data_IF_693137660618
#
_entry.id   IF_693137660618
#
_cell.length_a   1.000
_cell.length_b   1.000
_cell.length_c   1.000
_cell.angle_alpha   90.00
_cell.angle_beta   90.00
_cell.angle_gamma   90.00
#
_symmetry.space_group_name_H-M   'P 1'
#
loop_
_entity.id
_entity.type
_entity.pdbx_description
1 polymer ?
#
# COMPACT_ATOMS: atom_id res chain seq x y z
N UNK A 1 55.03 0.69 -33.96
CA UNK A 1 54.08 1.37 -32.80
C UNK A 1 53.35 1.04 -32.45
N UNK A 2 52.89 0.55 -31.08
CA UNK A 2 51.67 0.04 -29.95
C UNK A 2 51.93 0.09 -28.82
N UNK A 3 50.76 1.80 -28.70
CA UNK A 3 50.85 2.89 -27.56
C UNK A 3 49.45 3.76 -28.09
N UNK A 4 48.38 2.71 -27.95
CA UNK A 4 47.06 3.79 -27.99
C UNK A 4 46.02 3.08 -27.15
N UNK A 5 46.00 1.33 -26.74
CA UNK A 5 44.73 1.09 -26.17
C UNK A 5 44.59 1.58 -24.73
N UNK A 6 45.56 1.72 -23.89
CA UNK A 6 44.96 1.51 -22.46
C UNK A 6 44.63 2.59 -21.84
N UNK A 7 44.22 3.69 -22.38
CA UNK A 7 43.44 4.46 -21.72
C UNK A 7 41.86 4.70 -21.47
N UNK A 8 41.96 4.37 -23.77
CA UNK A 8 39.94 3.77 -23.59
C UNK A 8 39.87 2.66 -22.66
N UNK A 9 40.20 1.38 -22.70
CA UNK A 9 39.80 0.20 -21.55
C UNK A 9 39.42 1.09 -19.89
N UNK A 10 39.85 1.74 -19.29
CA UNK A 10 39.83 2.82 -18.11
C UNK A 10 39.15 3.67 -18.30
N UNK A 11 38.69 4.56 -19.03
CA UNK A 11 37.86 5.01 -19.60
C UNK A 11 36.04 4.12 -19.65
N UNK A 12 35.86 3.06 -20.44
CA UNK A 12 34.91 2.73 -20.43
C UNK A 12 34.77 1.73 -19.09
N UNK A 13 35.21 1.79 -18.60
CA UNK A 13 35.44 0.69 -17.03
C UNK A 13 34.97 1.58 -16.11
N UNK A 14 35.69 2.83 -15.56
CA UNK A 14 34.80 3.55 -14.72
C UNK A 14 33.08 4.33 -15.00
N UNK A 15 32.78 4.50 -16.43
CA UNK A 15 31.34 4.57 -16.92
C UNK A 15 30.43 3.62 -16.74
N UNK A 16 31.21 2.34 -16.68
CA UNK A 16 30.37 1.15 -16.73
C UNK A 16 30.02 1.45 -15.21
N UNK A 17 30.98 0.94 -13.75
CA UNK A 17 30.89 1.24 -13.02
C UNK A 17 30.13 2.14 -12.33
N UNK A 18 30.22 3.61 -13.01
CA UNK A 18 29.11 4.54 -12.36
C UNK A 18 27.64 3.87 -12.72
N UNK A 19 27.36 3.94 -14.12
CA UNK A 19 25.95 3.67 -14.60
C UNK A 19 25.05 2.09 -13.76
N UNK A 20 26.07 1.28 -13.14
CA UNK A 20 25.40 0.39 -12.33
C UNK A 20 25.46 0.71 -11.05
N UNK A 21 25.89 1.99 -10.50
CA UNK A 21 25.75 2.47 -8.98
C UNK A 21 24.41 3.45 -9.49
N UNK A 22 24.08 4.12 -10.30
CA UNK A 22 23.40 5.07 -10.52
C UNK A 22 21.63 3.86 -10.64
N UNK A 23 21.80 2.64 -11.46
CA UNK A 23 21.17 1.61 -11.37
C UNK A 23 20.76 0.72 -10.30
N UNK A 24 21.53 0.64 -9.30
CA UNK A 24 21.45 0.23 -8.30
C UNK A 24 20.93 1.02 -7.03
N UNK A 25 21.16 2.74 -7.07
CA UNK A 25 20.72 3.39 -6.50
C UNK A 25 19.14 4.22 -6.85
N UNK A 26 18.56 3.66 -8.06
CA UNK A 26 17.15 3.92 -8.70
C UNK A 26 16.30 2.85 -8.11
N UNK A 27 16.66 1.79 -7.64
CA UNK A 27 15.72 0.23 -7.36
C UNK A 27 15.37 0.79 -5.95
N UNK A 28 16.16 1.10 -5.23
CA UNK A 28 15.74 1.37 -3.71
C UNK A 28 14.85 2.86 -3.23
N UNK A 29 14.95 3.66 -4.39
CA UNK A 29 14.21 4.74 -4.03
C UNK A 29 12.23 4.66 -4.59
N UNK A 30 12.45 3.01 -4.69
CA UNK A 30 11.07 2.84 -4.87
C UNK A 30 10.52 2.19 -4.05
N UNK A 31 11.04 1.57 -3.22
CA UNK A 31 10.65 0.50 -2.00
C UNK A 31 10.36 1.45 -0.63
N UNK A 32 10.52 2.27 -0.44
CA UNK A 32 9.60 3.39 0.57
C UNK A 32 8.57 3.38 0.71
N UNK A 33 7.83 2.82 2.02
CA UNK A 33 6.70 2.84 2.25
C UNK A 33 5.95 4.35 1.95
N UNK A 34 4.68 4.55 1.29
CA UNK A 34 4.23 6.15 1.85
C UNK A 34 3.79 5.89 3.51
N UNK A 35 3.70 6.59 4.09
CA UNK A 35 3.29 6.30 5.68
C UNK A 35 1.74 7.34 5.26
N UNK A 36 0.71 7.01 6.14
CA UNK A 36 -0.12 7.74 6.04
C UNK A 36 -1.16 7.48 7.48
N UNK A 37 -1.36 8.49 8.34
CA UNK A 37 -2.50 8.41 9.62
C UNK A 37 -3.97 8.60 8.90
N UNK A 38 -4.46 7.45 10.00
CA UNK A 38 -5.44 6.94 9.73
C UNK A 38 -6.26 7.78 10.74
N UNK A 39 -7.15 8.59 10.53
CA UNK A 39 -7.99 9.30 11.31
C UNK A 39 -9.61 9.04 11.53
N UNK A 40 -10.44 9.10 12.92
CA UNK A 40 -11.25 9.02 13.15
C UNK A 40 -12.34 10.07 12.78
N UNK A 41 -13.85 10.18 12.92
CA UNK A 41 -14.34 11.12 12.35
C UNK A 41 -14.45 12.28 12.99
N UNK A 42 -13.85 12.73 14.43
CA UNK A 42 -13.10 13.64 15.30
C UNK A 42 -11.47 13.93 15.04
N UNK A 43 -11.11 13.77 13.54
CA UNK A 43 -9.68 14.34 13.32
C UNK A 43 -8.46 13.47 14.41
N UNK A 44 -9.16 12.60 15.01
CA UNK A 44 -8.27 12.12 15.73
C UNK A 44 -7.45 11.02 15.33
N UNK A 45 -6.40 10.35 15.81
CA UNK A 45 -5.31 9.42 14.45
C UNK A 45 -5.98 8.31 15.71
N UNK A 46 -5.89 7.21 14.67
CA UNK A 46 -6.68 5.81 15.86
C UNK A 46 -5.29 5.05 15.03
N UNK A 47 -5.13 4.94 14.08
CA UNK A 47 -4.01 4.21 13.20
C UNK A 47 -3.02 4.84 12.24
N UNK A 48 -1.99 3.84 11.82
CA UNK A 48 -0.59 3.93 10.68
C UNK A 48 -1.28 3.10 9.53
N UNK A 49 -1.34 3.70 8.53
CA UNK A 49 -0.69 2.76 7.47
C UNK A 49 0.39 2.85 6.86
N UNK A 50 1.43 1.73 6.14
CA UNK A 50 2.41 2.36 5.03
C UNK A 50 1.61 1.06 3.73
N UNK A 51 2.24 2.13 3.18
CA UNK A 51 1.38 1.85 1.38
C UNK A 51 2.69 1.70 0.70
N UNK A 52 2.73 0.48 0.25
CA UNK A 52 3.38 -0.02 -0.65
C UNK A 52 2.93 -0.66 -2.25
N UNK A 53 3.84 -1.15 -3.34
CA UNK A 53 2.86 -1.16 -4.64
C UNK A 53 1.68 -2.04 -4.67
N UNK A 54 2.13 -2.94 -4.12
CA UNK A 54 1.45 -4.50 -3.78
C UNK A 54 0.78 -4.68 -3.23
N UNK A 55 1.07 -4.59 -1.33
CA UNK A 55 0.33 -4.65 0.09
C UNK A 55 0.41 -2.82 0.69
N UNK A 56 -0.79 -3.31 1.64
CA UNK A 56 -0.62 -2.45 3.13
C UNK A 56 -0.53 -3.19 4.37
N UNK A 57 0.61 -2.06 5.11
CA UNK A 57 0.91 -3.02 6.42
C UNK A 57 0.37 -1.40 7.26
N UNK A 58 -0.71 -2.34 8.17
CA UNK A 58 -1.58 -1.39 9.01
C UNK A 58 -0.81 -1.95 10.47
N UNK A 59 -0.78 -0.84 11.33
CA UNK A 59 -0.38 -0.50 12.76
C UNK A 59 -1.58 0.47 13.21
N UNK A 60 -1.43 -0.12 14.60
CA UNK A 60 -1.37 0.65 16.09
C UNK A 60 -1.20 1.78 15.87
N UNK A 61 -1.54 2.98 16.90
CA UNK A 61 -0.52 4.58 17.09
C UNK A 61 0.51 4.22 17.63
N UNK A 62 1.29 3.28 18.17
CA UNK A 62 2.24 2.99 19.08
C UNK A 62 3.44 2.10 18.38
N UNK A 63 2.66 1.88 16.68
CA UNK A 63 3.53 1.32 15.65
C UNK A 63 3.34 -0.64 15.70
N UNK A 64 2.97 -0.87 16.66
CA UNK A 64 2.45 -2.37 16.94
C UNK A 64 1.67 -2.91 15.38
N UNK A 65 2.30 -3.96 14.74
CA UNK A 65 1.78 -4.29 13.48
C UNK A 65 0.03 -4.99 13.71
N UNK A 66 -1.04 -4.74 12.94
CA UNK A 66 -2.07 -5.35 13.14
C UNK A 66 -2.51 -6.13 11.79
N UNK A 67 -1.56 -6.13 11.06
CA UNK A 67 -1.75 -6.98 9.61
C UNK A 67 -1.09 -6.24 8.17
N UNK A 68 -0.20 -7.39 7.41
CA UNK A 68 -0.46 -7.00 6.04
C UNK A 68 -1.11 -6.88 5.03
N UNK A 69 -2.30 -6.87 4.37
CA UNK A 69 -3.08 -6.74 3.18
C UNK A 69 -2.39 -6.89 2.09
N UNK A 70 -2.43 -7.91 0.84
CA UNK A 70 -2.10 -8.07 -0.31
C UNK A 70 -3.92 -7.70 -0.89
N UNK A 71 -3.63 -7.52 -1.97
CA UNK A 71 -4.60 -7.19 -2.86
C UNK A 71 -4.23 -7.89 -4.28
N UNK A 72 -5.22 -8.84 -4.77
CA UNK A 72 -5.34 -9.07 -6.09
C UNK A 72 -6.71 -8.22 -6.89
N UNK A 73 -6.01 -7.96 -8.17
CA UNK A 73 -6.80 -7.27 -9.28
C UNK A 73 -7.77 -8.24 -9.77
N UNK A 74 -9.09 -7.88 -9.94
CA UNK A 74 -10.70 -8.30 -10.26
C UNK A 74 -11.48 -7.51 -10.93
N UNK A 75 -12.37 -7.80 -11.85
CA UNK A 75 -13.49 -6.97 -12.35
C UNK A 75 -13.90 -5.75 -11.53
N UNK A 76 -13.12 -4.43 -11.63
CA UNK A 76 -14.29 -3.80 -11.18
C UNK A 76 -13.83 -3.33 -9.40
N UNK A 77 -12.35 -4.11 -9.24
CA UNK A 77 -12.07 -3.81 -7.95
C UNK A 77 -10.73 -5.00 -7.47
N UNK A 78 -10.52 -5.29 -6.38
CA UNK A 78 -9.62 -6.14 -5.59
C UNK A 78 -10.95 -7.12 -4.28
N UNK A 79 -9.70 -8.30 -4.68
CA UNK A 79 -9.94 -9.53 -3.47
C UNK A 79 -8.47 -9.12 -2.63
N UNK A 80 -9.05 -9.13 -1.42
CA UNK A 80 -8.46 -8.59 -0.08
C UNK A 80 -7.62 -10.19 0.56
N UNK A 81 -6.26 -9.98 1.13
CA UNK A 81 -6.23 -11.15 1.48
C UNK A 81 -4.89 -10.43 2.80
N UNK A 82 -4.92 -10.93 4.03
CA UNK A 82 -4.04 -11.27 5.27
C UNK A 82 -3.04 -11.80 4.59
N UNK A 83 -1.89 -11.27 4.48
CA UNK A 83 -0.87 -12.10 4.12
C UNK A 83 0.37 -12.17 5.27
N UNK A 84 0.37 -13.52 5.93
CA UNK A 84 1.17 -13.91 6.75
C UNK A 84 2.72 -13.77 6.99
N UNK A 85 3.52 -14.02 7.65
CA UNK A 85 5.25 -13.89 8.11
C UNK A 85 5.74 -14.93 7.04
N UNK A 86 5.16 -16.30 7.17
CA UNK A 86 5.42 -17.45 6.07
C UNK A 86 4.84 -17.48 5.11
N UNK A 87 4.33 -15.92 4.40
CA UNK A 87 3.99 -15.82 2.97
C UNK A 87 2.65 -16.35 2.53
N UNK A 88 1.50 -17.13 3.64
CA UNK A 88 0.54 -17.30 3.16
C UNK A 88 -0.49 -16.35 3.52
N UNK A 89 -1.49 -16.52 2.58
CA UNK A 89 -2.62 -15.34 1.48
C UNK A 89 -3.92 -16.65 2.78
N UNK A 90 -4.41 -15.64 3.17
CA UNK A 90 -6.00 -15.91 3.86
C UNK A 90 -6.69 -14.63 3.14
N UNK A 91 -8.00 -15.42 2.30
CA UNK A 91 -8.90 -14.06 1.65
C UNK A 91 -9.73 -13.49 3.14
N UNK A 92 -9.71 -12.68 2.99
CA UNK A 92 -10.30 -11.89 4.32
C UNK A 92 -11.91 -11.12 3.53
N UNK A 93 -11.87 -11.00 2.18
CA UNK A 93 -12.89 -9.87 2.01
C UNK A 93 -12.56 -9.67 -0.07
N UNK A 94 -13.41 -8.67 -0.21
CA UNK A 94 -13.00 -7.79 -1.56
C UNK A 94 -13.79 -6.48 -1.67
N UNK A 95 -12.98 -5.46 -2.61
CA UNK A 95 -13.31 -4.24 -2.49
C UNK A 95 -13.63 -4.08 -3.74
N UNK A 96 -15.05 -3.63 -4.27
CA UNK A 96 -15.90 -3.57 -5.56
C UNK A 96 -16.45 -2.69 -5.71
N UNK A 97 -16.41 -1.61 -6.68
CA UNK A 97 -16.54 -0.75 -6.87
C UNK A 97 -16.86 0.46 -5.34
N UNK A 98 -16.21 0.60 -5.03
CA UNK A 98 -15.82 1.38 -3.59
C UNK A 98 -16.60 0.82 -2.63
N UNK A 99 -16.97 -0.19 -2.77
CA UNK A 99 -17.91 -1.37 -1.76
C UNK A 99 -16.82 -1.89 -0.84
N UNK A 100 -16.34 -2.63 0.32
CA UNK A 100 -16.28 -3.36 1.07
C UNK A 100 -17.09 -4.18 1.47
N UNK A 101 -16.53 -5.51 1.26
CA UNK A 101 -17.40 -6.67 1.34
C UNK A 101 -16.45 -7.78 2.44
N UNK A 102 -16.68 -8.59 3.54
CA UNK A 102 -16.49 -9.66 3.81
C UNK A 102 -16.16 -11.09 3.12
N UNK A 103 -15.62 -11.95 3.54
CA UNK A 103 -15.10 -13.05 2.93
C UNK A 103 -16.54 -13.75 2.22
N UNK A 104 -17.60 -13.49 3.07
CA UNK A 104 -18.60 -13.91 2.55
C UNK A 104 -19.92 -13.62 2.00
N UNK A 105 -19.38 -12.54 1.98
CA UNK A 105 -20.23 -11.42 0.69
C UNK A 105 -21.15 -10.69 1.35
N UNK A 106 -20.65 -10.21 2.31
CA UNK A 106 -21.84 -9.17 2.83
C UNK A 106 -20.69 -7.71 3.43
N UNK A 107 -21.74 -6.95 2.58
CA UNK A 107 -21.20 -5.38 2.67
C UNK A 107 -21.12 -4.49 4.08
N UNK A 108 -19.98 -4.44 4.49
CA UNK A 108 -19.34 -3.80 5.91
C UNK A 108 -18.99 -2.40 5.41
N UNK A 109 -18.57 -1.79 4.37
CA UNK A 109 -18.40 -0.13 4.30
C UNK A 109 -18.72 -0.12 3.14
N UNK A 110 -17.93 1.38 2.71
CA UNK A 110 -17.82 1.84 1.37
C UNK A 110 -17.28 2.89 1.66
N UNK A 111 -16.01 3.06 0.73
CA UNK A 111 -14.90 4.35 0.82
C UNK A 111 -15.46 5.03 -0.65
N UNK A 112 -14.51 6.54 -0.24
CA UNK A 112 -14.37 7.40 -1.53
C UNK A 112 -13.14 8.02 -1.55
N UNK A 113 -12.70 8.45 -2.35
CA UNK A 113 -11.50 9.49 -2.77
C UNK A 113 -11.72 11.05 -3.13
N UNK A 114 -11.12 11.46 -3.07
CA UNK A 114 -10.80 12.87 -4.19
C UNK A 114 -8.92 12.99 -4.22
N UNK A 115 -8.18 14.19 -4.32
CA UNK A 115 -7.12 13.96 -4.93
C UNK A 115 -6.07 13.46 -3.77
N UNK A 116 -6.45 13.22 -2.54
CA UNK A 116 -5.42 13.22 -1.36
C UNK A 116 -5.77 12.31 -0.62
N UNK A 117 -7.11 12.38 -0.02
CA UNK A 117 -7.73 11.82 0.75
C UNK A 117 -9.11 10.60 0.71
N UNK A 118 -9.02 9.55 1.71
CA UNK A 118 -9.97 8.65 1.07
C UNK A 118 -10.70 9.04 2.47
N UNK A 119 -11.82 8.50 2.30
CA UNK A 119 -13.11 9.02 3.20
C UNK A 119 -14.18 7.32 3.53
N UNK A 120 -14.02 6.77 4.54
CA UNK A 120 -15.11 5.87 4.89
C UNK A 120 -16.12 5.95 5.61
N UNK A 121 -16.68 4.64 5.42
CA UNK A 121 -18.13 4.80 6.00
C UNK A 121 -18.53 3.26 6.15
N UNK A 122 -19.49 3.70 6.88
CA UNK A 122 -20.50 2.34 7.28
C UNK A 122 -21.56 2.17 6.14
N UNK A 123 -22.00 1.22 6.41
CA UNK A 123 -22.95 0.39 5.50
C UNK A 123 -24.14 1.42 5.53
N UNK A 124 -24.73 2.47 6.74
CA UNK A 124 -25.20 2.90 7.16
C UNK A 124 -25.25 4.26 6.57
N UNK A 125 -23.90 4.54 6.05
CA UNK A 125 -23.17 5.58 5.29
C UNK A 125 -22.81 6.85 6.47
N UNK A 126 -23.01 6.60 7.51
CA UNK A 126 -22.11 7.22 9.18
C UNK A 126 -20.80 6.39 8.27
N UNK A 127 -19.91 8.13 8.46
CA UNK A 127 -18.40 8.44 8.49
C UNK A 127 -17.99 7.72 9.57
N UNK A 128 -16.61 7.06 8.84
CA UNK A 128 -15.85 5.72 10.01
C UNK A 128 -14.61 6.78 10.19
N UNK A 129 -14.37 7.35 9.38
CA UNK A 129 -12.82 7.81 9.01
C UNK A 129 -12.26 8.38 7.54
N UNK A 130 -10.92 8.38 8.16
CA UNK A 130 -10.57 9.00 6.65
C UNK A 130 -8.81 9.09 6.93
N UNK A 131 -8.06 9.17 5.34
CA UNK A 131 -6.83 8.81 5.72
C UNK A 131 -6.08 9.79 4.54
N UNK A 132 -4.98 10.23 4.56
CA UNK A 132 -4.21 10.87 3.59
C UNK A 132 -4.13 9.72 2.31
N UNK A 133 -3.80 9.89 0.95
CA UNK A 133 -3.83 8.39 0.02
C UNK A 133 -3.12 9.18 -1.40
N UNK A 134 -2.44 10.00 -1.32
CA UNK A 134 -0.81 10.62 -2.34
C UNK A 134 -0.70 9.66 -3.70
N UNK A 135 -1.06 8.34 -3.17
CA UNK A 135 -0.55 7.81 -4.67
C UNK A 135 -1.07 6.03 -4.26
N UNK A 136 -0.98 5.23 -5.27
CA UNK A 136 -2.13 3.45 -5.30
C UNK A 136 -3.03 3.67 -4.35
N UNK A 137 -4.15 4.95 -4.70
CA UNK A 137 -5.52 5.04 -4.36
C UNK A 137 -6.36 4.18 -3.77
N UNK A 138 -6.85 3.05 -4.89
CA UNK A 138 -7.15 1.82 -4.46
C UNK A 138 -7.09 1.37 -3.54
N UNK A 139 -5.73 0.52 -3.17
CA UNK A 139 -5.05 -0.07 -2.55
C UNK A 139 -5.56 0.83 -1.29
N UNK A 140 -4.68 1.81 -0.78
CA UNK A 140 -4.91 2.54 -0.14
C UNK A 140 -5.93 2.53 0.61
N UNK A 141 -7.23 3.29 -0.38
CA UNK A 141 -8.48 3.14 0.25
C UNK A 141 -8.98 1.87 1.01
N UNK A 142 -8.83 1.04 0.16
CA UNK A 142 -9.43 0.01 0.41
C UNK A 142 -8.96 -0.96 1.73
N UNK A 143 -7.85 -0.65 1.94
CA UNK A 143 -6.56 -1.02 3.18
C UNK A 143 -7.46 -0.46 4.03
N UNK A 144 -7.78 1.05 4.06
CA UNK A 144 -8.03 1.52 5.20
C UNK A 144 -9.29 1.56 5.63
N UNK A 145 -10.22 1.46 5.03
CA UNK A 145 -11.57 0.69 4.90
C UNK A 145 -11.50 -0.53 5.67
N UNK A 146 -10.75 -1.37 5.28
CA UNK A 146 -10.54 -2.77 5.81
C UNK A 146 -9.83 -2.31 7.57
N UNK A 147 -9.09 -1.72 7.39
CA UNK A 147 -8.97 -1.34 8.94
C UNK A 147 -10.09 -0.86 9.89
N UNK A 148 -10.57 0.30 9.12
CA UNK A 148 -11.85 1.10 10.07
C UNK A 148 -12.91 0.74 10.39
N UNK A 149 -13.55 -0.43 9.41
CA UNK A 149 -14.22 -1.45 9.17
C UNK A 149 -13.82 -2.55 10.36
N UNK A 150 -12.97 -2.61 10.74
CA UNK A 150 -12.84 -4.30 11.24
C UNK A 150 -12.67 -5.48 10.63
N UNK A 151 -12.36 -5.31 9.14
CA UNK A 151 -12.21 -6.59 8.83
C UNK A 151 -11.09 -7.34 8.85
N UNK A 152 -10.14 -7.07 9.65
CA UNK A 152 -8.81 -7.68 9.46
C UNK A 152 -9.30 -8.33 10.96
N UNK A 153 -10.20 -7.86 11.79
CA UNK A 153 -10.70 -8.69 12.90
C UNK A 153 -11.48 -10.17 13.13
N UNK A 154 -11.87 -10.57 11.76
CA UNK A 154 -12.95 -11.37 11.56
C UNK A 154 -11.91 -12.80 11.28
#
# INVERSE_FOLDING_TARGET
>A
MPFRSKHLFFKLSRLLLFSILLLGLSQELFALPLKTTILNPAKQPVGRALVYIDYIELQELDGTPRGRLGFVNIQGGFQIFVVRDDGQQNLVGSAKNRRLFDKEGKLIGHYDWTTFWSYVYAPDGKKLGEAKCIAFRGICAAGIASFLTGLLDQ
#
